data_IF_892249227817
#
_entry.id   IF_892249227817
#
_cell.length_a   1.000
_cell.length_b   1.000
_cell.length_c   1.000
_cell.angle_alpha   90.00
_cell.angle_beta   90.00
_cell.angle_gamma   90.00
#
_symmetry.space_group_name_H-M   'P 1'
#
loop_
_entity.id
_entity.type
_entity.pdbx_description
1 polymer ?
#
# COMPACT_ATOMS: atom_id res chain seq x y z
N UNK A 1 34.26 51.19 -25.12
CA UNK A 1 33.44 52.08 -24.67
C UNK A 1 31.92 52.09 -24.60
N UNK A 2 30.73 51.13 -24.43
CA UNK A 2 30.38 51.04 -23.32
C UNK A 2 29.62 49.60 -23.29
N UNK A 3 29.89 48.88 -22.31
CA UNK A 3 28.86 47.77 -21.95
C UNK A 3 28.10 46.68 -22.81
N UNK A 4 27.84 45.47 -23.10
CA UNK A 4 27.07 44.21 -23.24
C UNK A 4 26.74 44.04 -21.84
N UNK A 5 25.85 44.72 -21.54
CA UNK A 5 24.83 43.64 -20.57
C UNK A 5 23.93 42.50 -20.61
N UNK A 6 24.08 41.30 -20.66
CA UNK A 6 23.65 40.06 -20.38
C UNK A 6 22.54 39.96 -19.65
N UNK A 7 21.10 40.71 -19.52
CA UNK A 7 20.38 40.42 -18.14
C UNK A 7 20.09 39.08 -18.33
N UNK A 8 20.49 38.05 -17.66
CA UNK A 8 19.84 36.58 -17.31
C UNK A 8 18.57 36.66 -16.39
N UNK A 9 17.54 36.90 -17.73
CA UNK A 9 16.55 36.49 -16.79
C UNK A 9 16.32 34.88 -16.10
N UNK A 10 16.75 34.96 -14.68
CA UNK A 10 16.67 33.92 -13.93
C UNK A 10 14.86 33.30 -14.05
N UNK A 11 14.30 32.04 -14.58
CA UNK A 11 13.23 31.54 -14.37
C UNK A 11 13.41 31.04 -12.68
N UNK A 12 12.85 31.57 -12.27
CA UNK A 12 12.61 31.03 -10.99
C UNK A 12 11.39 30.30 -11.03
N UNK A 13 11.69 29.21 -11.12
CA UNK A 13 10.57 27.80 -10.95
C UNK A 13 10.63 27.29 -9.83
N UNK A 14 10.20 28.27 -9.07
CA UNK A 14 9.73 27.81 -7.03
C UNK A 14 8.64 26.58 -7.70
N UNK A 15 8.98 25.58 -7.88
CA UNK A 15 8.55 24.47 -7.65
C UNK A 15 7.94 24.40 -6.31
N UNK A 16 6.69 24.80 -5.68
CA UNK A 16 6.47 24.27 -4.45
C UNK A 16 6.12 23.18 -4.03
N UNK A 17 7.13 22.56 -3.48
CA UNK A 17 7.04 21.50 -2.96
C UNK A 17 6.01 20.52 -2.76
N UNK A 18 5.16 20.12 -2.93
CA UNK A 18 3.99 19.36 -2.75
C UNK A 18 4.38 18.11 -2.35
N UNK A 19 5.56 17.51 -2.06
CA UNK A 19 5.47 16.42 -1.26
C UNK A 19 5.64 15.82 0.05
N UNK A 20 5.46 17.15 1.36
CA UNK A 20 5.24 16.74 2.37
C UNK A 20 3.59 16.29 2.78
N UNK A 21 3.54 14.89 2.72
CA UNK A 21 2.34 14.41 2.89
C UNK A 21 1.73 13.53 2.21
N UNK A 22 2.12 12.81 1.38
CA UNK A 22 1.72 11.56 0.87
C UNK A 22 2.48 10.18 1.87
N UNK A 23 1.70 9.70 2.37
CA UNK A 23 1.87 8.52 3.38
C UNK A 23 2.87 7.85 2.53
N UNK A 24 3.59 7.14 2.87
CA UNK A 24 4.70 5.46 2.54
C UNK A 24 3.84 5.20 1.66
N UNK A 25 3.62 5.12 0.53
CA UNK A 25 2.55 4.09 0.00
C UNK A 25 2.98 2.78 -0.91
N UNK A 26 4.31 2.26 0.00
CA UNK A 26 4.92 1.47 0.12
C UNK A 26 6.57 1.86 0.39
N UNK A 27 6.79 0.98 1.51
CA UNK A 27 8.30 1.13 2.66
C UNK A 27 7.97 1.17 3.54
N UNK A 28 6.28 0.61 4.30
CA UNK A 28 6.38 0.43 5.59
C UNK A 28 5.51 -0.81 5.42
N UNK A 29 6.25 -1.74 6.22
CA UNK A 29 5.49 -3.27 6.43
C UNK A 29 3.65 -3.06 6.83
N UNK A 30 3.25 -2.44 7.23
CA UNK A 30 1.96 -2.15 7.28
C UNK A 30 0.80 -1.76 6.39
N UNK A 31 1.41 -1.12 5.37
CA UNK A 31 0.97 -1.01 4.06
C UNK A 31 1.34 -1.66 3.26
N UNK A 32 2.40 -2.28 3.22
CA UNK A 32 2.40 -3.32 2.18
C UNK A 32 1.68 -4.46 2.33
N UNK A 33 1.32 -4.74 3.56
CA UNK A 33 0.41 -6.11 3.94
C UNK A 33 -1.16 -5.40 3.39
N UNK A 34 -1.26 -4.63 4.26
CA UNK A 34 -2.63 -3.95 3.48
C UNK A 34 -3.00 -3.31 1.69
N UNK A 35 -1.53 -2.91 1.08
CA UNK A 35 -1.88 -3.38 -0.22
C UNK A 35 -2.09 -4.65 -0.96
N UNK A 36 -1.47 -5.74 -0.96
CA UNK A 36 -0.95 -7.03 -1.23
C UNK A 36 -2.64 -7.50 -0.83
N UNK A 37 -2.97 -7.35 0.32
CA UNK A 37 -4.45 -7.61 0.90
C UNK A 37 -5.43 -6.74 -0.12
N UNK A 38 -5.39 -5.97 -0.37
CA UNK A 38 -6.56 -5.09 -1.11
C UNK A 38 -6.11 -5.38 -2.74
N UNK A 39 -5.02 -5.71 -3.53
CA UNK A 39 -4.58 -6.19 -4.33
C UNK A 39 -5.59 -7.44 -4.68
N UNK A 40 -5.10 -8.64 -4.01
CA UNK A 40 -5.75 -9.84 -3.68
C UNK A 40 -7.68 -9.48 -4.01
N UNK A 41 -7.96 -8.98 -3.01
CA UNK A 41 -9.56 -8.46 -3.11
C UNK A 41 -10.16 -7.86 -4.43
N UNK A 42 -9.01 -7.12 -5.47
CA UNK A 42 -9.33 -6.45 -6.66
C UNK A 42 -9.34 -7.34 -7.71
N UNK A 43 -8.43 -8.19 -7.47
CA UNK A 43 -7.99 -9.13 -8.66
C UNK A 43 -8.86 -10.16 -8.52
N UNK A 44 -9.79 -10.27 -7.11
CA UNK A 44 -10.97 -11.51 -7.33
C UNK A 44 -12.51 -10.76 -7.56
N UNK A 45 -12.48 -9.76 -7.82
CA UNK A 45 -13.41 -8.76 -7.45
C UNK A 45 -14.28 -8.24 -6.71
N UNK A 46 -13.59 -8.64 -5.41
CA UNK A 46 -14.55 -8.35 -4.13
C UNK A 46 -14.30 -7.16 -3.66
N UNK A 47 -16.04 -6.64 -3.84
CA UNK A 47 -15.78 -5.14 -3.52
C UNK A 47 -16.09 -4.54 -1.86
N UNK A 48 -14.87 -3.94 -1.73
CA UNK A 48 -14.82 -3.03 0.11
C UNK A 48 -15.53 -2.32 0.15
N UNK A 49 -16.07 -2.63 1.45
CA UNK A 49 -16.81 -1.33 2.00
C UNK A 49 -15.99 -0.39 2.98
N UNK A 50 -15.32 -0.97 3.88
CA UNK A 50 -14.31 -0.60 4.43
C UNK A 50 -13.10 -1.55 4.49
N UNK A 51 -12.05 -0.79 4.06
CA UNK A 51 -10.59 -0.91 3.43
C UNK A 51 -10.03 -1.87 4.77
N UNK A 52 -9.02 -2.47 4.50
CA UNK A 52 -8.37 -3.55 5.65
C UNK A 52 -7.45 -2.03 6.35
N UNK A 53 -7.18 -2.36 7.66
CA UNK A 53 -6.63 -1.62 8.64
C UNK A 53 -6.05 -2.25 9.23
N UNK A 54 -4.69 -2.39 9.02
CA UNK A 54 -3.22 -2.84 9.66
C UNK A 54 -2.92 -2.43 10.80
N UNK A 55 -2.52 -3.54 11.82
CA UNK A 55 -1.92 -3.14 12.98
C UNK A 55 -0.90 -4.62 13.26
N UNK A 56 0.16 -4.12 13.37
CA UNK A 56 1.44 -5.22 14.26
C UNK A 56 0.96 -5.58 15.46
N UNK A 57 1.03 -6.81 16.22
CA UNK A 57 0.59 -7.63 17.08
C UNK A 57 2.15 -7.39 18.48
N UNK A 58 2.09 -6.78 18.95
CA UNK A 58 3.04 -6.44 19.93
C UNK A 58 3.97 -7.57 20.00
N UNK A 59 5.11 -6.85 20.54
CA UNK A 59 6.34 -7.93 20.71
C UNK A 59 6.37 -9.42 19.65
N UNK A 60 6.02 -9.07 18.49
CA UNK A 60 5.70 -10.02 17.36
C UNK A 60 6.19 -9.58 15.88
N UNK A 61 6.31 -10.40 14.97
CA UNK A 61 6.55 -9.44 13.71
C UNK A 61 4.83 -9.37 12.92
N UNK A 62 4.12 -10.38 13.20
CA UNK A 62 2.49 -10.52 12.76
C UNK A 62 1.97 -9.28 12.93
N UNK A 63 1.12 -9.05 11.70
CA UNK A 63 0.60 -8.48 11.07
C UNK A 63 -1.22 -8.72 10.99
N UNK A 64 -1.78 -8.29 11.64
CA UNK A 64 -3.46 -8.38 11.14
C UNK A 64 -4.26 -7.13 10.50
N UNK A 65 -4.98 -7.31 9.97
CA UNK A 65 -5.47 -6.65 8.74
C UNK A 65 -7.35 -6.77 8.77
N UNK A 66 -7.99 -6.04 9.52
CA UNK A 66 -9.49 -6.17 9.44
C UNK A 66 -10.54 -5.08 8.54
N UNK A 67 -11.04 -5.81 8.08
CA UNK A 67 -12.15 -4.61 6.93
C UNK A 67 -13.66 -5.50 6.52
N UNK A 68 -14.35 -4.70 5.65
CA UNK A 68 -15.60 -5.46 5.47
C UNK A 68 -15.53 -5.08 3.86
N UNK A 69 -16.60 -6.67 3.39
CA UNK A 69 -16.89 -6.09 1.63
C UNK A 69 -18.28 -4.94 1.75
N UNK A 70 -18.65 -4.84 0.78
CA UNK A 70 -20.40 -4.27 0.50
C UNK A 70 -21.25 -5.33 0.67
N UNK A 71 -20.85 -6.53 0.58
CA UNK A 71 -21.75 -7.72 1.25
C UNK A 71 -21.71 -8.06 2.37
N UNK A 72 -21.23 -7.07 3.02
CA UNK A 72 -21.46 -7.36 4.72
C UNK A 72 -20.57 -8.30 5.49
N UNK A 73 -19.95 -8.86 4.25
CA UNK A 73 -18.68 -10.03 5.12
C UNK A 73 -17.45 -9.69 5.55
N UNK A 74 -17.15 -10.63 6.49
CA UNK A 74 -15.73 -10.05 7.11
C UNK A 74 -14.41 -9.81 6.26
N UNK A 75 -13.26 -9.34 6.04
CA UNK A 75 -12.11 -9.10 5.53
C UNK A 75 -11.09 -9.44 6.62
N UNK A 76 -10.93 -10.48 6.73
CA UNK A 76 -8.92 -10.81 8.33
C UNK A 76 -8.13 -11.13 6.64
N UNK A 77 -7.08 -9.99 7.73
CA UNK A 77 -5.49 -10.61 6.65
C UNK A 77 -4.63 -10.93 7.74
N UNK A 78 -4.18 -12.04 7.86
CA UNK A 78 -2.57 -12.12 8.37
C UNK A 78 -1.45 -12.15 8.03
N UNK A 79 -0.25 -11.82 8.03
CA UNK A 79 0.93 -11.87 6.96
C UNK A 79 1.86 -11.58 8.73
N UNK A 80 3.34 -11.05 8.15
CA UNK A 80 3.90 -10.65 9.00
C UNK A 80 5.00 -9.53 8.20
N UNK A 81 5.54 -8.75 9.10
CA UNK A 81 6.79 -7.64 8.78
C UNK A 81 8.34 -7.91 8.17
N UNK A 82 8.06 -9.54 7.93
CA UNK A 82 9.66 -10.03 7.28
C UNK A 82 9.43 -10.38 5.91
N UNK A 83 10.96 -10.46 5.97
CA UNK A 83 11.44 -10.28 4.12
C UNK A 83 10.62 -11.08 3.09
N UNK A 84 10.51 -12.24 3.65
CA UNK A 84 9.95 -13.41 3.25
C UNK A 84 8.42 -13.84 3.93
N UNK A 85 7.88 -12.68 4.26
CA UNK A 85 6.52 -12.65 4.91
C UNK A 85 5.13 -13.78 3.94
N UNK A 86 4.44 -13.95 4.12
CA UNK A 86 3.26 -14.99 3.48
C UNK A 86 2.05 -14.17 3.88
N UNK A 87 1.08 -14.49 3.40
CA UNK A 87 0.27 -13.31 3.63
C UNK A 87 -1.22 -14.50 3.67
N UNK A 88 -1.94 -14.31 4.13
CA UNK A 88 -3.15 -15.59 3.95
C UNK A 88 -4.51 -14.55 4.26
N UNK A 89 -5.28 -14.40 3.52
CA UNK A 89 -6.67 -13.53 3.60
C UNK A 89 -7.53 -14.27 3.38
N UNK A 90 -8.68 -13.97 4.23
CA UNK A 90 -10.20 -14.65 4.44
C UNK A 90 -11.16 -13.49 4.51
N UNK A 91 -12.40 -14.13 3.51
CA UNK A 91 -13.34 -13.23 3.18
C UNK A 91 -14.30 -14.35 3.77
N UNK A 92 -14.97 -13.93 4.75
CA UNK A 92 -16.41 -14.47 5.45
C UNK A 92 -15.85 -15.96 5.94
N UNK A 93 -14.79 -16.22 6.44
CA UNK A 93 -14.35 -17.23 6.53
C UNK A 93 -13.72 -17.85 6.04
N UNK A 94 -13.68 -17.78 4.41
CA UNK A 94 -13.11 -18.83 3.53
C UNK A 94 -12.01 -18.11 2.87
N UNK A 95 -10.94 -18.86 2.98
CA UNK A 95 -9.49 -18.46 2.37
C UNK A 95 -9.56 -17.87 0.74
N UNK A 96 -9.52 -16.77 0.73
CA UNK A 96 -9.53 -16.49 -0.76
C UNK A 96 -7.64 -16.93 -1.56
N UNK A 97 -6.95 -15.90 -0.36
CA UNK A 97 -5.39 -16.30 -0.55
C UNK A 97 -4.46 -16.57 0.13
N UNK A 98 -3.36 -17.78 -0.18
CA UNK A 98 -2.53 -17.88 1.01
C UNK A 98 -1.11 -17.75 -0.18
N UNK A 99 -0.38 -17.14 0.49
CA UNK A 99 1.15 -17.45 -0.53
C UNK A 99 2.02 -16.01 -0.18
N UNK A 100 2.94 -15.98 -0.81
CA UNK A 100 4.14 -14.77 -0.32
C UNK A 100 3.85 -13.56 -0.80
N UNK A 101 3.71 -12.61 -0.22
CA UNK A 101 3.23 -11.02 0.32
C UNK A 101 3.89 -10.45 -0.97
N UNK A 102 5.17 -10.94 -1.66
CA UNK A 102 5.58 -10.40 -2.74
C UNK A 102 5.39 -10.59 -3.83
N UNK A 103 4.42 -11.60 -3.97
CA UNK A 103 3.90 -12.01 -5.37
C UNK A 103 3.24 -11.17 -5.77
N UNK A 104 2.14 -10.64 -4.72
CA UNK A 104 0.80 -9.90 -4.67
C UNK A 104 1.25 -8.23 -5.40
N UNK A 105 2.08 -8.17 -4.46
CA UNK A 105 2.88 -6.75 -5.02
C UNK A 105 3.35 -6.48 -6.05
N UNK A 106 4.11 -7.56 -6.33
CA UNK A 106 5.00 -7.48 -8.20
C UNK A 106 3.79 -7.56 -8.75
N UNK A 107 3.26 -8.59 -8.49
CA UNK A 107 1.68 -8.79 -9.77
C UNK A 107 1.06 -7.57 -9.97
N UNK A 108 0.73 -6.43 -8.50
CA UNK A 108 0.05 -5.45 -8.65
C UNK A 108 1.14 -4.22 -9.21
N UNK A 109 2.17 -3.87 -9.39
CA UNK A 109 3.05 -3.73 -9.89
C UNK A 109 3.11 -3.78 -11.65
N UNK A 110 2.67 -4.86 -12.03
CA UNK A 110 3.07 -4.93 -13.24
C UNK A 110 1.89 -4.12 -14.48
N UNK A 111 0.67 -4.31 -13.53
CA UNK A 111 -0.58 -3.63 -14.23
C UNK A 111 -1.56 -4.73 -14.97
#
# INVERSE_FOLDING_TARGET
MVAATAAATAVALAGCSEISALAPVGGNALAEVRFGAIDALQARQIDILTAPVCAAEPDTTTVTCEGTTTAGADIFVRSSTADDATIVIHVGGETIYDGALRDLLDEAARG
#
